data_IF_797614537046
#
_entry.id   IF_797614537046
#
_cell.length_a   1.000
_cell.length_b   1.000
_cell.length_c   1.000
_cell.angle_alpha   90.00
_cell.angle_beta   90.00
_cell.angle_gamma   90.00
#
_symmetry.space_group_name_H-M   'P 1'
#
loop_
_entity.id
_entity.type
_entity.pdbx_description
1 polymer ?
#
# COMPACT_ATOMS: atom_id res chain seq x y z
N UNK A 1 -32.45 -7.98 39.89
CA UNK A 1 -33.38 -7.61 39.77
C UNK A 1 -33.33 -5.94 38.23
N UNK A 2 -34.72 -5.39 38.39
CA UNK A 2 -34.24 -4.81 37.43
C UNK A 2 -32.68 -3.61 37.13
N UNK A 3 -32.36 -3.14 37.91
CA UNK A 3 -31.41 -2.23 37.90
C UNK A 3 -29.98 -2.97 37.37
N UNK A 4 -29.91 -4.45 38.12
CA UNK A 4 -29.02 -5.28 37.89
C UNK A 4 -28.80 -6.05 36.12
N UNK A 5 -29.94 -5.98 35.74
CA UNK A 5 -30.45 -5.73 34.32
C UNK A 5 -30.09 -5.35 33.10
N UNK A 6 -30.47 -3.91 33.52
CA UNK A 6 -29.92 -2.93 32.55
C UNK A 6 -28.66 -2.69 32.94
N UNK A 7 -27.93 -2.57 33.95
CA UNK A 7 -26.56 -2.54 34.06
C UNK A 7 -25.65 -3.36 33.15
N UNK A 8 -26.14 -4.83 33.60
CA UNK A 8 -25.68 -6.11 32.42
C UNK A 8 -25.62 -5.29 30.29
N UNK A 9 -26.67 -5.47 31.18
CA UNK A 9 -27.37 -4.91 29.21
C UNK A 9 -26.74 -3.66 28.57
N UNK A 10 -26.34 -2.43 29.19
CA UNK A 10 -25.01 -1.64 28.91
C UNK A 10 -23.82 -2.17 28.93
N UNK A 11 -23.36 -2.88 29.64
CA UNK A 11 -22.13 -3.19 29.74
C UNK A 11 -21.86 -4.24 28.42
N UNK A 12 -22.66 -5.37 27.89
CA UNK A 12 -23.07 -5.99 27.19
C UNK A 12 -23.04 -5.11 25.73
N UNK A 13 -24.24 -3.94 25.74
CA UNK A 13 -23.93 -3.08 24.48
C UNK A 13 -22.58 -2.12 24.42
N UNK A 14 -21.60 -1.94 25.24
CA UNK A 14 -20.59 -1.24 25.33
C UNK A 14 -19.61 -1.84 24.73
N UNK A 15 -19.52 -3.57 25.22
CA UNK A 15 -18.47 -4.47 24.39
C UNK A 15 -18.56 -5.03 23.15
N UNK A 16 -20.13 -4.86 22.60
CA UNK A 16 -20.30 -4.67 21.04
C UNK A 16 -19.69 -3.51 20.40
N UNK A 17 -20.23 -1.87 20.98
CA UNK A 17 -19.73 -0.97 20.09
C UNK A 17 -17.95 -1.53 20.13
N UNK A 18 -17.14 -1.30 21.37
CA UNK A 18 -15.74 -1.32 20.95
C UNK A 18 -15.51 -2.44 20.25
N UNK A 19 -16.15 -3.74 20.24
CA UNK A 19 -15.64 -4.29 19.15
C UNK A 19 -15.85 -3.85 17.82
N UNK A 20 -17.15 -3.71 17.37
CA UNK A 20 -17.65 -3.16 16.23
C UNK A 20 -16.98 -1.94 16.11
N UNK A 21 -16.13 -0.56 16.55
CA UNK A 21 -15.17 0.32 16.38
C UNK A 21 -13.53 -0.33 15.98
N UNK A 22 -13.44 -1.79 16.66
CA UNK A 22 -12.04 -2.27 16.40
C UNK A 22 -12.06 -3.17 15.33
N UNK A 23 -13.46 -3.85 14.48
CA UNK A 23 -13.54 -4.00 13.46
C UNK A 23 -13.54 -2.99 12.29
N UNK A 24 -14.02 -2.09 12.76
CA UNK A 24 -14.03 -1.21 11.55
C UNK A 24 -12.93 -0.32 11.46
N UNK A 25 -11.76 -0.18 12.73
CA UNK A 25 -10.61 0.05 12.38
C UNK A 25 -9.78 -0.96 11.38
N UNK A 26 -9.53 -2.25 11.66
CA UNK A 26 -9.13 -3.03 11.11
C UNK A 26 -9.56 -2.83 10.08
N UNK A 27 -10.53 -2.79 9.46
CA UNK A 27 -11.09 -3.17 8.12
C UNK A 27 -10.42 -1.93 7.12
N UNK A 28 -10.30 -0.57 8.07
CA UNK A 28 -10.15 0.74 7.16
C UNK A 28 -8.60 0.93 6.98
N UNK A 29 -7.74 -0.11 8.13
CA UNK A 29 -6.42 0.17 7.80
C UNK A 29 -5.83 -1.11 6.65
N UNK A 30 -6.74 -2.17 6.42
CA UNK A 30 -6.72 -3.23 5.29
C UNK A 30 -6.96 -2.64 4.23
N UNK A 31 -8.14 -1.59 4.22
CA UNK A 31 -8.15 -1.17 2.60
C UNK A 31 -7.31 -0.12 2.97
N UNK A 32 -6.52 0.92 3.14
CA UNK A 32 -5.09 1.91 3.22
C UNK A 32 -4.63 0.59 2.83
N UNK A 33 -3.88 -0.61 3.19
CA UNK A 33 -2.67 -1.04 2.74
C UNK A 33 -3.07 -1.70 1.20
N UNK A 34 -4.48 -2.02 1.38
CA UNK A 34 -4.36 -2.68 0.25
C UNK A 34 -4.20 -1.34 -1.22
N UNK A 35 -5.52 -0.45 -1.12
CA UNK A 35 -5.10 0.65 -1.88
C UNK A 35 -3.66 0.81 -1.75
N UNK A 36 -2.34 1.61 -0.87
CA UNK A 36 -1.27 1.34 -1.21
C UNK A 36 -0.62 0.59 -1.94
N UNK A 37 -0.78 -0.53 -1.60
CA UNK A 37 0.22 -2.01 -2.87
C UNK A 37 -0.68 -1.95 -4.19
N UNK A 38 -1.92 -1.05 -4.16
CA UNK A 38 -1.91 -1.39 -5.79
C UNK A 38 -1.67 0.14 -6.40
N UNK A 39 -1.28 0.84 -5.96
CA UNK A 39 -0.66 1.85 -6.32
C UNK A 39 0.82 2.13 -6.74
N UNK A 40 1.62 1.38 -5.80
CA UNK A 40 2.92 0.73 -5.98
C UNK A 40 3.15 -0.55 -7.30
N UNK A 41 1.85 -1.03 -7.20
CA UNK A 41 2.22 -2.03 -8.47
C UNK A 41 1.65 -1.24 -9.57
N UNK A 42 0.47 -0.65 -9.60
CA UNK A 42 0.73 -0.02 -10.73
C UNK A 42 1.82 1.18 -11.48
N UNK A 43 2.29 1.56 -10.63
CA UNK A 43 3.60 2.50 -10.39
C UNK A 43 4.73 1.68 -10.81
N UNK A 44 5.15 0.50 -10.89
CA UNK A 44 6.40 -0.68 -11.03
C UNK A 44 5.63 -0.42 -12.51
N UNK A 45 4.65 -1.19 -12.79
CA UNK A 45 4.38 -1.27 -13.69
C UNK A 45 4.55 -0.78 -15.04
N UNK A 46 3.81 0.40 -14.82
CA UNK A 46 4.24 1.53 -15.42
C UNK A 46 6.24 2.39 -15.53
N UNK A 47 6.69 1.76 -14.41
CA UNK A 47 8.15 2.23 -14.84
C UNK A 47 8.56 1.11 -15.78
N UNK A 48 7.93 -0.26 -16.03
CA UNK A 48 8.59 -1.36 -16.47
C UNK A 48 8.16 -1.07 -18.11
N UNK A 49 7.33 -0.75 -18.29
CA UNK A 49 6.80 0.23 -19.55
C UNK A 49 7.78 1.52 -19.97
N UNK A 50 7.69 2.29 -19.12
CA UNK A 50 8.86 3.46 -19.68
C UNK A 50 9.99 3.09 -19.95
N UNK A 51 10.99 2.08 -18.84
CA UNK A 51 12.07 1.77 -18.99
C UNK A 51 12.36 0.81 -19.89
N UNK A 52 13.50 0.55 -20.71
CA UNK A 52 13.89 -0.53 -21.26
C UNK A 52 15.53 -0.13 -21.38
N UNK A 53 16.21 -1.42 -20.49
CA UNK A 53 17.63 -2.00 -20.17
C UNK A 53 18.14 -1.68 -21.68
N UNK A 54 19.19 -1.07 -21.76
CA UNK A 54 20.49 -1.20 -22.88
C UNK A 54 20.55 -2.51 -23.76
N UNK A 55 21.19 -3.11 -24.14
CA UNK A 55 22.03 -4.40 -24.70
C UNK A 55 22.31 -4.91 -23.76
N UNK A 56 23.57 -3.84 -23.27
CA UNK A 56 25.00 -4.47 -22.67
C UNK A 56 24.19 -4.88 -20.98
N UNK A 57 23.16 -4.15 -20.29
CA UNK A 57 22.71 -4.11 -19.06
C UNK A 57 21.50 -5.07 -18.96
N UNK A 58 21.30 -5.75 -20.47
CA UNK A 58 20.17 -7.10 -20.35
C UNK A 58 20.96 -8.58 -19.87
N UNK A 59 21.91 -8.39 -20.85
CA UNK A 59 23.24 -9.27 -20.64
C UNK A 59 23.79 -9.49 -19.44
N UNK A 60 24.26 -8.37 -18.31
CA UNK A 60 24.87 -7.92 -17.72
C UNK A 60 24.11 -7.22 -17.10
N UNK A 61 23.22 -7.24 -15.85
CA UNK A 61 23.01 -5.68 -15.51
C UNK A 61 23.33 -5.02 -14.15
N UNK A 62 24.48 -6.17 -13.35
CA UNK A 62 25.20 -5.84 -12.15
C UNK A 62 26.65 -5.44 -12.63
N UNK A 63 26.63 -4.44 -13.39
CA UNK A 63 27.81 -3.62 -13.72
C UNK A 63 27.47 -2.01 -13.11
N UNK A 64 28.24 -1.61 -12.81
CA UNK A 64 28.04 -0.13 -12.20
C UNK A 64 27.62 0.71 -13.53
N UNK A 65 27.53 1.22 -14.42
CA UNK A 65 27.14 1.90 -15.72
C UNK A 65 25.93 1.27 -15.71
N UNK A 66 25.31 0.24 -15.45
CA UNK A 66 23.87 -0.37 -15.51
C UNK A 66 23.06 0.03 -14.45
N UNK A 67 23.75 0.58 -13.06
CA UNK A 67 23.04 0.58 -12.36
C UNK A 67 22.92 2.23 -12.29
N UNK A 68 23.87 3.06 -12.95
CA UNK A 68 23.41 4.59 -13.48
C UNK A 68 22.42 4.64 -13.97
N UNK A 69 22.64 3.60 -15.02
CA UNK A 69 21.55 4.03 -16.19
C UNK A 69 19.93 3.88 -15.40
N UNK A 70 19.63 2.77 -15.24
CA UNK A 70 18.36 2.53 -13.69
C UNK A 70 18.05 3.91 -13.24
N UNK A 71 19.23 4.20 -12.23
CA UNK A 71 18.71 5.24 -11.22
C UNK A 71 18.29 6.39 -12.16
N UNK A 72 18.99 6.94 -13.19
CA UNK A 72 18.81 8.01 -14.07
C UNK A 72 17.18 8.09 -15.16
N UNK A 73 16.89 6.32 -15.16
CA UNK A 73 15.80 6.32 -15.42
C UNK A 73 14.27 6.28 -14.44
N UNK A 74 14.84 6.00 -13.42
CA UNK A 74 14.27 5.84 -12.23
C UNK A 74 13.89 7.71 -11.90
N UNK A 75 14.81 8.53 -11.93
CA UNK A 75 14.30 9.78 -11.88
C UNK A 75 13.77 10.57 -12.71
N UNK A 76 13.89 10.14 -14.04
CA UNK A 76 13.00 10.87 -14.89
C UNK A 76 11.58 10.40 -15.12
N UNK A 77 11.09 9.14 -14.88
CA UNK A 77 9.96 8.35 -14.75
C UNK A 77 9.06 9.42 -13.31
N UNK A 78 10.28 9.25 -12.03
CA UNK A 78 9.16 10.05 -11.03
C UNK A 78 8.94 11.04 -11.07
N UNK A 79 10.03 11.94 -12.25
CA UNK A 79 9.66 14.15 -12.28
C UNK A 79 8.24 13.70 -12.56
N UNK A 80 8.02 12.67 -14.01
CA UNK A 80 7.14 12.69 -14.97
C UNK A 80 5.84 12.10 -14.58
N UNK A 81 6.26 10.90 -13.65
CA UNK A 81 4.35 10.50 -13.03
C UNK A 81 3.85 10.69 -12.62
N UNK A 82 2.11 10.33 -13.05
CA UNK A 82 1.16 11.05 -12.37
C UNK A 82 0.33 10.39 -12.28
N UNK A 83 -0.40 9.59 -10.85
CA UNK A 83 -0.97 8.92 -10.73
C UNK A 83 -2.51 8.79 -11.30
N UNK A 84 -3.27 8.24 -12.07
CA UNK A 84 -4.44 8.78 -12.53
C UNK A 84 -5.27 7.09 -11.52
#
# INVERSE_FOLDING_TARGET
NAAAAQARSRLEQQRQDAQDREQRQRQAQEAMLAEHRERQARKEAAFKRFYTPSSACQTDPATVPCANEYMQAKKRFEASYTER
#
